data_IF_588736462345
#
_entry.id   IF_588736462345
#
_cell.length_a   1.000
_cell.length_b   1.000
_cell.length_c   1.000
_cell.angle_alpha   90.00
_cell.angle_beta   90.00
_cell.angle_gamma   90.00
#
_symmetry.space_group_name_H-M   'P 1'
#
loop_
_entity.id
_entity.type
_entity.pdbx_description
1 polymer ?
#
# COMPACT_ATOMS: atom_id res chain seq x y z
N UNK A 1 7.81 9.28 -2.63
CA UNK A 1 7.22 8.16 -3.32
C UNK A 1 8.38 7.16 -3.16
N UNK A 2 7.65 5.74 -2.67
CA UNK A 2 8.49 4.75 -2.34
C UNK A 2 8.68 3.87 -3.80
N UNK A 3 9.94 3.40 -4.34
CA UNK A 3 10.78 2.67 -5.27
C UNK A 3 11.26 1.29 -5.21
N UNK A 4 11.15 0.40 -5.41
CA UNK A 4 12.19 -0.68 -4.98
C UNK A 4 13.01 -0.58 -5.88
N UNK A 5 14.57 -0.62 -6.27
CA UNK A 5 15.67 -0.78 -6.68
C UNK A 5 15.60 -2.00 -7.45
N UNK A 6 15.82 -1.95 -8.49
CA UNK A 6 16.08 -3.21 -9.70
C UNK A 6 17.66 -3.15 -9.43
N UNK A 7 18.71 -1.69 -9.26
CA UNK A 7 19.97 -2.08 -9.38
C UNK A 7 20.57 -1.60 -8.36
N UNK A 8 22.04 -1.70 -7.95
CA UNK A 8 22.58 -1.25 -7.21
C UNK A 8 23.20 0.01 -7.39
N UNK A 9 22.76 1.51 -6.75
CA UNK A 9 23.28 2.73 -6.64
C UNK A 9 24.01 3.24 -5.62
N UNK A 10 25.24 3.73 -6.06
CA UNK A 10 26.38 4.61 -5.11
C UNK A 10 26.90 5.83 -5.25
N UNK A 11 26.89 6.82 -4.56
CA UNK A 11 27.13 7.36 -4.47
C UNK A 11 28.29 8.40 -3.28
N UNK A 12 28.80 9.61 -3.02
CA UNK A 12 29.22 10.20 -1.99
C UNK A 12 28.50 10.55 -0.52
N UNK A 13 27.37 10.06 -0.53
CA UNK A 13 26.20 10.24 0.75
C UNK A 13 25.20 9.14 0.70
N UNK A 14 25.15 7.85 -0.39
CA UNK A 14 24.27 7.33 -0.47
C UNK A 14 24.79 5.61 -1.01
N UNK A 15 24.94 4.70 -0.59
CA UNK A 15 24.76 3.58 -0.58
C UNK A 15 23.84 2.68 -0.56
N UNK A 16 23.26 2.00 -1.86
CA UNK A 16 21.51 1.54 -1.82
C UNK A 16 21.68 0.50 -2.85
N UNK A 17 21.07 -0.97 -2.62
CA UNK A 17 21.20 -2.06 -3.18
C UNK A 17 20.54 -2.62 -4.06
N UNK A 18 20.61 -3.45 -4.70
CA UNK A 18 19.14 -3.62 -5.44
C UNK A 18 18.22 -4.69 -4.81
N UNK A 19 17.12 -4.05 -4.75
CA UNK A 19 16.00 -4.70 -4.28
C UNK A 19 15.31 -3.94 -2.58
N UNK A 20 15.98 -2.99 -2.26
CA UNK A 20 16.18 -1.95 -1.24
C UNK A 20 14.71 -1.17 -1.84
N UNK A 21 14.14 -0.75 -0.72
CA UNK A 21 12.73 0.25 -0.84
C UNK A 21 13.28 1.50 -0.43
N UNK A 22 13.62 2.32 -1.19
CA UNK A 22 13.57 4.01 -1.06
C UNK A 22 13.15 5.05 -1.23
N UNK A 23 12.74 6.17 -0.62
CA UNK A 23 11.61 7.00 -0.33
C UNK A 23 12.13 8.27 -0.85
N UNK A 24 11.81 8.74 -2.46
CA UNK A 24 12.34 9.28 -3.59
C UNK A 24 11.35 10.65 -3.47
N UNK A 25 11.88 11.70 -4.03
CA UNK A 25 11.45 12.96 -4.90
C UNK A 25 10.32 11.62 -5.97
N UNK A 26 8.93 12.77 -6.20
CA UNK A 26 8.34 12.26 -7.26
C UNK A 26 9.24 12.00 -8.64
N UNK A 27 9.43 13.68 -8.39
CA UNK A 27 10.22 13.94 -10.34
C UNK A 27 11.17 12.69 -10.43
N UNK A 28 11.88 12.20 -9.02
CA UNK A 28 13.25 11.23 -9.54
C UNK A 28 12.44 9.75 -9.63
N UNK A 29 11.93 9.59 -8.86
CA UNK A 29 11.29 8.49 -8.75
C UNK A 29 10.45 7.83 -10.31
N UNK A 30 10.13 9.10 -11.07
CA UNK A 30 9.34 9.12 -12.52
C UNK A 30 10.88 8.93 -13.21
N UNK A 31 11.87 9.46 -13.12
CA UNK A 31 13.30 9.31 -14.25
C UNK A 31 13.85 7.65 -13.66
N UNK A 32 13.75 7.40 -12.64
CA UNK A 32 14.50 6.24 -12.32
C UNK A 32 13.58 4.91 -12.90
N UNK A 33 12.11 4.79 -12.59
CA UNK A 33 11.26 4.19 -13.31
C UNK A 33 11.62 4.27 -14.88
N UNK A 34 11.32 5.58 -15.64
CA UNK A 34 11.68 5.43 -17.03
C UNK A 34 12.78 5.20 -17.70
N UNK A 35 14.04 5.15 -16.75
CA UNK A 35 14.96 4.55 -16.95
C UNK A 35 15.27 3.22 -16.45
N UNK A 36 14.24 2.00 -16.26
CA UNK A 36 14.27 0.94 -16.02
C UNK A 36 15.31 0.61 -14.63
N UNK A 37 15.46 1.11 -13.40
CA UNK A 37 16.48 1.73 -12.57
C UNK A 37 15.59 1.03 -11.27
N UNK A 38 13.76 1.52 -11.35
CA UNK A 38 13.77 1.19 -10.14
C UNK A 38 11.77 1.05 -10.65
N UNK A 39 11.19 -0.07 -9.89
CA UNK A 39 9.66 0.03 -9.35
C UNK A 39 8.89 0.79 -9.06
N UNK A 40 7.88 1.40 -9.32
CA UNK A 40 7.05 1.79 -8.70
C UNK A 40 6.09 0.37 -7.47
N UNK A 41 6.36 0.78 -6.22
CA UNK A 41 5.79 -0.06 -5.01
C UNK A 41 4.78 0.94 -4.46
N UNK A 42 3.07 0.31 -4.96
CA UNK A 42 2.16 0.33 -4.59
C UNK A 42 1.78 0.12 -2.82
N UNK A 43 1.86 1.19 -1.87
CA UNK A 43 1.99 0.90 -0.39
C UNK A 43 0.98 -0.03 -0.65
N UNK A 44 0.78 -1.50 -0.04
CA UNK A 44 0.14 -2.14 0.57
C UNK A 44 -0.74 -1.51 1.56
N UNK A 45 -2.06 -0.91 1.36
CA UNK A 45 -3.25 -0.52 1.94
C UNK A 45 -3.03 -1.40 3.08
N UNK A 46 -3.08 -0.95 4.37
CA UNK A 46 -3.20 -2.04 5.45
C UNK A 46 -4.88 -2.62 5.27
N UNK A 47 -4.85 -3.82 4.90
CA UNK A 47 -6.16 -4.53 5.16
C UNK A 47 -6.70 -4.65 7.04
N UNK A 48 -7.29 -4.03 6.55
CA UNK A 48 -8.22 -3.66 8.09
C UNK A 48 -9.04 -4.78 8.13
N UNK A 49 -9.02 -5.79 9.34
CA UNK A 49 -10.01 -6.95 9.26
C UNK A 49 -11.71 -5.98 9.13
N UNK A 50 -12.51 -7.14 8.38
CA UNK A 50 -14.10 -6.29 7.96
C UNK A 50 -14.33 -6.70 10.13
N UNK A 51 -15.14 -5.40 10.06
CA UNK A 51 -15.85 -5.29 11.05
C UNK A 51 -16.92 -6.07 11.15
N UNK A 52 -17.17 -7.75 11.78
CA UNK A 52 -18.25 -8.36 12.04
C UNK A 52 -19.55 -7.49 12.79
N UNK A 53 -20.30 -7.71 11.94
CA UNK A 53 -21.83 -7.12 12.63
C UNK A 53 -22.59 -7.90 12.97
N UNK A 54 -22.97 -7.83 14.56
CA UNK A 54 -23.80 -8.79 15.13
C UNK A 54 -25.54 -8.52 14.33
N UNK A 55 -25.54 -9.84 13.83
CA UNK A 55 -27.25 -9.99 13.07
C UNK A 55 -27.90 -9.69 14.11
N UNK A 56 -29.11 -8.95 14.08
CA UNK A 56 -29.77 -8.09 14.75
C UNK A 56 -30.98 -9.00 14.77
N UNK A 57 -31.73 -9.77 15.29
CA UNK A 57 -32.92 -10.21 15.88
C UNK A 57 -33.98 -10.19 15.43
N UNK A 58 -34.51 -9.84 14.59
CA UNK A 58 -35.87 -9.33 14.28
C UNK A 58 -36.95 -9.75 15.61
N UNK A 59 -37.20 -8.92 16.30
CA UNK A 59 -38.72 -9.55 16.87
C UNK A 59 -39.49 -8.67 16.27
N UNK A 60 -40.27 -9.59 15.25
CA UNK A 60 -41.82 -9.81 15.48
C UNK A 60 -42.70 -9.40 16.29
N UNK A 61 -43.33 -7.79 15.92
CA UNK A 61 -44.56 -7.65 16.32
C UNK A 61 -45.45 -8.15 16.23
N UNK A 62 -45.55 -9.18 17.28
CA UNK A 62 -47.05 -9.60 17.60
C UNK A 62 -47.98 -8.77 17.10
N UNK A 63 -49.09 -9.29 16.15
CA UNK A 63 -50.03 -8.68 15.41
C UNK A 63 -51.30 -9.27 16.87
N UNK A 64 -51.68 -8.40 17.55
CA UNK A 64 -52.79 -9.17 18.08
C UNK A 64 -54.05 -8.22 18.12
N UNK A 65 -54.61 -8.90 16.66
CA UNK A 65 -55.77 -9.20 15.95
C UNK A 65 -57.01 -9.68 17.03
N UNK A 66 -57.51 -9.43 17.99
CA UNK A 66 -58.76 -9.74 18.54
C UNK A 66 -59.63 -9.03 19.41
#
# INVERSE_FOLDING_TARGET
>A
MQVKLLISRSGPTLSQQAGEIVDVPIKEGNRMIAAGQAVKIAQAKPRKAARRTRARKATAKADASK
#
